data_IF_214832174432
#
_entry.id   IF_214832174432
#
_cell.length_a   1.000
_cell.length_b   1.000
_cell.length_c   1.000
_cell.angle_alpha   90.00
_cell.angle_beta   90.00
_cell.angle_gamma   90.00
#
_symmetry.space_group_name_H-M   'P 1'
#
loop_
_entity.id
_entity.type
_entity.pdbx_description
1 polymer ?
#
# COMPACT_ATOMS: atom_id res chain seq x y z
N UNK A 1 -44.01 -28.76 28.96
CA UNK A 1 -42.69 -28.36 29.51
C UNK A 1 -41.24 -28.22 29.40
N UNK A 2 -41.70 -27.60 28.00
CA UNK A 2 -40.57 -27.07 27.19
C UNK A 2 -39.98 -25.93 26.56
N UNK A 3 -41.52 -25.00 26.23
CA UNK A 3 -41.33 -23.84 25.53
C UNK A 3 -41.06 -22.58 26.30
N UNK A 4 -40.92 -22.59 27.87
CA UNK A 4 -40.03 -21.67 28.74
C UNK A 4 -38.37 -21.56 28.69
N UNK A 5 -38.05 -23.07 28.49
CA UNK A 5 -36.27 -23.39 27.73
C UNK A 5 -36.18 -22.62 27.24
N UNK A 6 -36.50 -22.29 26.16
CA UNK A 6 -35.75 -21.39 24.99
C UNK A 6 -35.47 -20.07 25.58
N UNK A 7 -36.00 -19.44 25.67
CA UNK A 7 -35.79 -17.57 26.05
C UNK A 7 -34.56 -17.93 26.81
N UNK A 8 -34.27 -18.74 27.96
CA UNK A 8 -33.82 -18.93 28.83
C UNK A 8 -32.12 -19.32 28.10
N UNK A 9 -32.26 -20.03 27.35
CA UNK A 9 -31.05 -20.60 26.30
C UNK A 9 -30.29 -19.63 25.27
N UNK A 10 -31.45 -18.93 24.98
CA UNK A 10 -30.67 -17.84 24.01
C UNK A 10 -30.56 -16.90 24.58
N UNK A 11 -30.84 -16.00 26.04
CA UNK A 11 -30.38 -15.09 26.83
C UNK A 11 -28.72 -15.93 27.41
N UNK A 12 -28.38 -17.21 28.08
CA UNK A 12 -27.53 -17.36 28.35
C UNK A 12 -26.42 -17.67 27.33
N UNK A 13 -26.79 -18.34 25.81
CA UNK A 13 -26.27 -17.79 24.53
C UNK A 13 -25.61 -16.04 24.58
N UNK A 14 -26.37 -15.59 24.64
CA UNK A 14 -26.42 -14.17 24.23
C UNK A 14 -25.14 -13.55 25.37
N UNK A 15 -25.46 -13.63 26.79
CA UNK A 15 -24.48 -13.68 27.79
C UNK A 15 -23.21 -14.09 27.64
N UNK A 16 -22.96 -15.46 27.06
CA UNK A 16 -21.78 -16.22 26.59
C UNK A 16 -21.22 -15.04 25.47
N UNK A 17 -21.35 -14.81 24.37
CA UNK A 17 -21.57 -13.92 23.46
C UNK A 17 -20.87 -11.93 23.63
N UNK A 18 -21.39 -11.79 25.30
CA UNK A 18 -21.37 -10.50 25.36
C UNK A 18 -20.10 -10.30 26.72
N UNK A 19 -20.02 -11.56 27.44
CA UNK A 19 -18.90 -12.00 28.31
C UNK A 19 -17.27 -12.31 27.90
N UNK A 20 -17.56 -13.01 26.79
CA UNK A 20 -16.48 -13.45 26.25
C UNK A 20 -15.28 -12.13 25.74
N UNK A 21 -14.31 -12.04 26.82
CA UNK A 21 -13.44 -11.07 26.41
C UNK A 21 -12.24 -11.22 25.85
N UNK A 22 -13.00 -11.41 24.26
CA UNK A 22 -11.86 -11.36 23.48
C UNK A 22 -10.72 -10.08 23.87
N UNK A 23 -10.27 -10.19 24.32
CA UNK A 23 -8.62 -9.31 24.24
C UNK A 23 -7.67 -10.33 22.77
N UNK A 24 -7.37 -8.86 21.99
CA UNK A 24 -6.24 -9.53 21.34
C UNK A 24 -5.04 -8.92 22.31
N UNK A 25 -4.48 -10.41 22.25
CA UNK A 25 -2.93 -10.32 22.97
C UNK A 25 -2.59 -9.44 22.58
N UNK A 26 -1.64 -8.72 23.42
CA UNK A 26 -1.05 -7.28 22.71
C UNK A 26 0.16 -8.07 21.79
N UNK A 27 0.84 -7.20 20.87
CA UNK A 27 1.80 -7.24 19.84
C UNK A 27 2.60 -8.58 20.32
N UNK A 28 2.48 -9.39 19.36
CA UNK A 28 3.83 -11.12 20.00
C UNK A 28 4.91 -9.86 19.69
N UNK A 29 5.28 -9.45 18.94
CA UNK A 29 6.63 -8.87 19.11
C UNK A 29 6.69 -7.96 20.24
N UNK A 30 8.22 -7.63 21.66
CA UNK A 30 8.14 -6.38 21.89
C UNK A 30 8.61 -4.95 20.94
N UNK A 31 8.11 -4.30 21.14
CA UNK A 31 8.47 -3.11 20.87
C UNK A 31 9.47 -2.82 20.44
N UNK A 32 10.30 -2.95 19.40
CA UNK A 32 11.67 -3.28 19.40
C UNK A 32 11.64 -1.43 18.11
N UNK A 33 12.16 -0.53 18.75
CA UNK A 33 12.92 0.85 18.53
C UNK A 33 14.31 0.73 17.05
N UNK A 34 14.22 -0.44 16.67
CA UNK A 34 15.37 -1.15 15.72
C UNK A 34 14.72 -2.18 14.81
N UNK A 35 14.38 -1.65 13.97
CA UNK A 35 14.25 -2.54 12.92
C UNK A 35 15.58 -3.20 12.28
N UNK A 36 15.97 -4.65 11.29
CA UNK A 36 16.46 -5.22 11.21
C UNK A 36 16.47 -6.32 10.43
N UNK A 37 17.33 -6.71 9.05
CA UNK A 37 17.00 -8.02 8.52
C UNK A 37 16.72 -9.04 9.89
N UNK A 38 17.32 -9.69 10.62
CA UNK A 38 16.96 -9.90 11.44
C UNK A 38 15.27 -10.30 12.12
N UNK A 39 14.58 -9.27 11.63
CA UNK A 39 12.98 -9.27 12.51
C UNK A 39 12.41 -10.02 11.70
N UNK A 40 12.95 -10.24 10.45
CA UNK A 40 12.23 -10.83 9.40
C UNK A 40 12.64 -12.26 8.45
N UNK A 41 11.62 -13.36 8.22
CA UNK A 41 12.13 -14.79 8.43
C UNK A 41 13.54 -15.19 7.20
N UNK A 42 14.18 -15.89 6.96
CA UNK A 42 14.75 -16.29 5.82
C UNK A 42 14.44 -16.06 4.25
N UNK A 43 14.98 -15.87 3.24
CA UNK A 43 14.50 -15.48 2.09
C UNK A 43 13.00 -14.08 1.71
N UNK A 44 12.79 -13.35 2.76
CA UNK A 44 11.97 -12.70 2.86
C UNK A 44 12.64 -11.09 1.82
N UNK A 45 11.72 -11.01 0.81
CA UNK A 45 12.14 -9.32 -0.16
C UNK A 45 12.47 -8.20 -0.06
N UNK A 46 13.01 -7.59 -0.19
CA UNK A 46 13.45 -6.42 -0.14
C UNK A 46 13.39 -5.33 -1.44
N UNK A 47 12.40 -4.60 -1.48
CA UNK A 47 13.12 -4.10 -2.98
C UNK A 47 12.54 -2.21 -2.81
N UNK A 48 12.83 -1.64 -3.97
CA UNK A 48 11.97 -0.47 -3.99
C UNK A 48 11.04 -0.88 -5.79
N UNK A 49 10.28 0.39 -5.75
CA UNK A 49 9.43 0.78 -6.85
C UNK A 49 9.36 2.05 -7.03
N UNK A 50 9.36 2.36 -8.58
CA UNK A 50 8.97 3.32 -9.88
C UNK A 50 7.95 3.22 -10.52
N UNK A 51 7.60 4.42 -11.37
CA UNK A 51 6.43 4.25 -12.22
C UNK A 51 7.46 4.99 -13.36
N UNK A 52 6.93 4.57 -14.82
CA UNK A 52 7.89 4.91 -15.71
C UNK A 52 7.59 6.86 -16.09
N UNK A 53 6.14 7.17 -16.00
CA UNK A 53 6.37 8.94 -16.17
C UNK A 53 6.90 9.32 -15.48
N UNK A 54 7.14 8.68 -14.16
CA UNK A 54 7.20 9.94 -12.98
C UNK A 54 9.15 9.56 -13.20
N UNK A 55 9.99 8.91 -13.86
CA UNK A 55 11.47 8.46 -13.69
C UNK A 55 11.73 8.51 -15.20
N UNK A 56 11.54 7.85 -15.82
CA UNK A 56 11.65 7.63 -17.45
C UNK A 56 12.11 8.88 -17.98
N UNK A 57 11.73 9.75 -18.46
CA UNK A 57 11.45 11.12 -19.18
C UNK A 57 11.79 10.56 -20.59
N UNK A 58 12.56 11.63 -21.78
CA UNK A 58 12.67 10.62 -22.80
C UNK A 58 11.20 11.04 -23.75
N UNK A 59 10.11 11.70 -23.37
CA UNK A 59 8.87 11.15 -23.96
C UNK A 59 8.99 11.64 -25.80
N UNK A 60 9.80 11.71 -26.26
CA UNK A 60 10.01 12.21 -27.47
C UNK A 60 11.01 11.21 -28.36
N UNK A 61 11.54 10.50 -27.65
CA UNK A 61 12.97 9.30 -27.93
C UNK A 61 12.38 8.17 -28.86
N UNK A 62 12.79 7.64 -29.78
CA UNK A 62 12.83 6.27 -30.13
C UNK A 62 10.90 6.32 -30.50
N UNK A 63 10.58 4.97 -30.79
CA UNK A 63 9.05 4.82 -30.85
C UNK A 63 8.10 4.91 -29.85
N UNK A 64 8.57 6.03 -28.66
CA UNK A 64 7.62 5.84 -27.40
C UNK A 64 6.34 6.81 -27.98
N UNK A 65 4.96 6.64 -28.10
CA UNK A 65 3.88 7.01 -27.91
C UNK A 65 3.42 8.28 -26.82
N UNK A 66 2.75 9.03 -27.66
CA UNK A 66 2.06 10.12 -26.29
C UNK A 66 1.06 8.91 -24.91
N UNK A 67 1.38 9.20 -23.48
CA UNK A 67 0.70 9.28 -22.83
C UNK A 67 -0.38 10.08 -22.32
N UNK A 68 -1.55 9.92 -21.87
CA UNK A 68 -2.18 10.78 -21.16
C UNK A 68 -1.68 11.88 -20.39
N UNK A 69 -0.92 11.44 -19.42
CA UNK A 69 -0.11 12.01 -18.70
C UNK A 69 0.54 13.35 -19.32
N UNK A 70 1.73 12.94 -20.70
CA UNK A 70 1.98 13.87 -21.37
C UNK A 70 1.37 14.79 -21.88
N UNK A 71 0.40 14.55 -22.15
CA UNK A 71 -0.96 15.53 -22.60
C UNK A 71 -2.07 16.32 -21.66
N UNK A 72 -1.88 15.74 -20.71
CA UNK A 72 -2.78 16.47 -19.88
C UNK A 72 -1.79 17.47 -18.77
N UNK A 73 -0.23 16.99 -18.52
CA UNK A 73 0.64 18.11 -17.78
C UNK A 73 1.09 19.29 -19.06
N UNK A 74 1.02 18.89 -20.13
CA UNK A 74 1.09 20.17 -21.14
C UNK A 74 -0.16 20.97 -21.43
N UNK A 75 -1.46 20.47 -21.36
CA UNK A 75 -2.34 20.90 -21.63
C UNK A 75 -2.94 21.44 -20.16
N UNK A 76 -2.13 21.13 -18.87
CA UNK A 76 -2.89 21.95 -17.56
C UNK A 76 -2.11 22.25 -17.03
N UNK A 77 -0.93 22.94 -17.22
CA UNK A 77 0.78 22.95 -16.64
C UNK A 77 0.25 23.73 -14.83
N UNK A 78 -0.98 24.65 -15.02
CA UNK A 78 -1.15 24.69 -13.38
C UNK A 78 -1.89 23.90 -12.42
N UNK A 79 -2.20 22.84 -13.28
CA UNK A 79 -2.98 21.62 -12.47
C UNK A 79 -1.40 20.56 -12.00
N UNK A 80 -0.14 20.26 -13.01
CA UNK A 80 1.25 19.68 -12.53
C UNK A 80 1.86 20.56 -12.36
N UNK A 81 1.61 21.96 -11.46
CA UNK A 81 2.97 23.01 -10.87
C UNK A 81 3.62 23.51 -11.93
N UNK A 82 3.27 23.32 -12.98
CA UNK A 82 4.45 23.96 -14.13
C UNK A 82 5.14 22.53 -14.62
N UNK A 83 5.45 21.69 -13.91
CA UNK A 83 6.31 20.18 -14.15
C UNK A 83 5.61 19.41 -15.18
N UNK A 84 5.80 18.72 -15.94
CA UNK A 84 6.12 17.32 -16.87
C UNK A 84 7.08 16.61 -16.51
N UNK A 85 6.72 15.39 -17.37
CA UNK A 85 7.52 13.73 -17.47
C UNK A 85 8.55 14.15 -18.53
N UNK A 86 8.80 14.99 -19.21
CA UNK A 86 9.57 14.80 -20.48
C UNK A 86 11.24 14.91 -20.71
N UNK A 87 11.38 14.98 -18.94
CA UNK A 87 12.79 14.46 -18.74
C UNK A 87 12.81 13.84 -17.57
N UNK A 88 11.83 14.09 -16.07
CA UNK A 88 11.55 13.60 -15.21
C UNK A 88 12.91 13.41 -13.97
N UNK A 89 13.60 12.41 -14.03
CA UNK A 89 14.86 11.97 -13.29
C UNK A 89 16.04 11.19 -14.42
N UNK A 90 15.74 11.34 -15.65
CA UNK A 90 16.21 11.02 -16.74
C UNK A 90 16.59 9.61 -16.56
N UNK A 91 15.59 8.51 -16.14
CA UNK A 91 15.98 7.15 -15.62
C UNK A 91 16.27 6.44 -17.08
N UNK A 92 15.44 7.09 -18.13
CA UNK A 92 16.19 6.28 -19.52
C UNK A 92 17.28 6.08 -19.90
N UNK A 93 17.97 6.96 -19.24
CA UNK A 93 19.31 7.33 -20.30
C UNK A 93 20.32 6.73 -19.18
N UNK A 94 19.95 6.86 -17.40
CA UNK A 94 20.92 6.16 -16.25
C UNK A 94 20.21 5.73 -15.32
N UNK A 95 19.72 4.65 -16.23
CA UNK A 95 19.06 3.11 -15.49
C UNK A 95 20.33 2.35 -14.89
N UNK A 96 21.13 2.70 -15.98
CA UNK A 96 22.97 2.04 -16.07
C UNK A 96 23.66 3.18 -15.48
N UNK A 97 24.56 2.69 -14.91
CA UNK A 97 25.66 3.70 -13.76
C UNK A 97 27.25 3.17 -14.63
#
# INVERSE_FOLDING_TARGET
>A
MTLHKVPLIGLLLLLAIVVSPATADGPVCPPSTKLSRASFPEGFLFGTATAAYQVEGAVNETCRGPALWDIYCKRYPEKCKNDNGDVAVDFFHRYKV
#
